data_IF_338984430216
#
_entry.id   IF_338984430216
#
_cell.length_a   1.000
_cell.length_b   1.000
_cell.length_c   1.000
_cell.angle_alpha   90.00
_cell.angle_beta   90.00
_cell.angle_gamma   90.00
#
_symmetry.space_group_name_H-M   'P 1'
#
loop_
_entity.id
_entity.type
_entity.pdbx_description
1 polymer ?
#
# COMPACT_ATOMS: atom_id res chain seq x y z
N UNK A 1 16.10 39.79 8.51
CA UNK A 1 14.66 39.19 8.51
C UNK A 1 14.40 37.66 8.02
N UNK A 2 15.15 36.62 8.55
CA UNK A 2 14.79 35.18 8.33
C UNK A 2 13.41 35.03 8.81
N UNK A 3 12.34 34.63 7.84
CA UNK A 3 10.82 33.67 8.26
C UNK A 3 11.85 32.53 8.76
N UNK A 4 11.31 32.38 9.91
CA UNK A 4 11.00 30.85 10.85
C UNK A 4 10.35 30.14 10.13
N UNK A 5 10.62 28.88 9.49
CA UNK A 5 10.13 27.88 8.96
C UNK A 5 8.85 27.36 9.89
N UNK A 6 7.77 27.63 10.01
CA UNK A 6 7.16 26.67 10.77
C UNK A 6 7.13 25.17 10.64
N UNK A 7 7.70 24.23 11.18
CA UNK A 7 7.66 22.55 11.67
C UNK A 7 6.45 22.43 11.02
N UNK A 8 6.75 21.69 9.58
CA UNK A 8 5.98 20.45 9.01
C UNK A 8 4.60 19.96 10.20
N UNK A 9 3.07 19.59 10.11
CA UNK A 9 2.60 19.13 11.41
C UNK A 9 3.10 17.63 10.82
N UNK A 10 3.61 17.11 11.91
CA UNK A 10 4.19 15.75 11.97
C UNK A 10 2.94 15.14 12.00
N UNK A 11 2.45 13.89 10.81
CA UNK A 11 1.12 13.28 10.47
C UNK A 11 1.29 12.29 11.87
N UNK A 12 0.89 13.00 12.72
CA UNK A 12 0.38 12.27 14.22
C UNK A 12 -0.20 11.06 13.55
N UNK A 13 -0.12 9.90 14.76
CA UNK A 13 -0.60 9.00 14.92
C UNK A 13 -2.25 8.93 14.71
N UNK A 14 -2.92 10.27 15.04
CA UNK A 14 -4.21 10.43 15.18
C UNK A 14 -4.76 10.49 14.14
N UNK A 15 -3.93 11.74 13.36
CA UNK A 15 -4.08 11.63 11.89
C UNK A 15 -4.23 10.12 11.10
N UNK A 16 -3.73 9.62 10.83
CA UNK A 16 -3.76 8.07 10.40
C UNK A 16 -4.44 7.33 10.95
N UNK A 17 -4.86 7.09 12.07
CA UNK A 17 -6.28 6.44 13.00
C UNK A 17 -7.46 6.93 12.51
N UNK A 18 -7.82 8.42 12.54
CA UNK A 18 -8.70 9.01 12.21
C UNK A 18 -9.12 8.59 10.63
N UNK A 19 -8.14 8.60 9.98
CA UNK A 19 -8.48 8.32 8.66
C UNK A 19 -8.79 6.69 8.39
N UNK A 20 -7.97 5.94 9.09
CA UNK A 20 -8.27 4.47 9.37
C UNK A 20 -9.76 4.29 9.27
N UNK A 21 -10.08 4.88 10.64
CA UNK A 21 -11.61 4.46 11.01
C UNK A 21 -12.61 5.23 9.69
N UNK A 22 -12.78 6.46 9.37
CA UNK A 22 -13.57 6.70 8.12
C UNK A 22 -13.59 6.06 6.98
N UNK A 23 -11.49 5.05 6.71
CA UNK A 23 -11.85 4.08 5.82
C UNK A 23 -12.68 3.09 5.96
N UNK A 24 -12.11 2.29 7.07
CA UNK A 24 -13.64 1.21 7.75
C UNK A 24 -14.61 1.45 7.53
N UNK A 25 -15.13 2.83 7.76
CA UNK A 25 -16.71 3.07 8.13
C UNK A 25 -17.25 3.09 6.29
N UNK A 26 -16.20 3.67 5.68
CA UNK A 26 -16.54 3.17 4.10
C UNK A 26 -16.73 2.28 3.22
N UNK A 27 -15.45 1.70 3.68
CA UNK A 27 -15.98 -0.05 3.49
C UNK A 27 -16.99 -0.56 3.92
N UNK A 28 -17.11 -0.20 5.21
CA UNK A 28 -18.17 -1.00 5.44
C UNK A 28 -19.87 -0.11 5.26
N UNK A 29 -19.61 0.80 4.45
CA UNK A 29 -20.68 1.36 3.81
C UNK A 29 -21.56 0.87 2.56
N UNK A 30 -20.79 0.34 1.64
CA UNK A 30 -20.03 -1.03 0.78
C UNK A 30 -19.25 -1.62 0.50
N UNK A 31 -19.42 -3.06 1.12
CA UNK A 31 -17.87 -3.97 1.44
C UNK A 31 -18.29 -4.56 -0.17
N UNK A 32 -16.79 -4.64 -0.18
CA UNK A 32 -16.30 -5.56 -1.24
C UNK A 32 -15.85 -7.07 -0.37
N UNK A 33 -15.53 -6.82 1.18
CA UNK A 33 -15.05 -7.49 1.73
C UNK A 33 -15.95 -7.82 2.82
N UNK A 34 -16.67 -8.75 3.03
CA UNK A 34 -17.89 -9.42 3.75
C UNK A 34 -17.15 -10.00 5.02
N UNK A 35 -17.06 -9.45 6.06
CA UNK A 35 -16.64 -9.80 7.55
C UNK A 35 -17.33 -11.27 8.22
N UNK A 36 -18.23 -11.65 7.69
CA UNK A 36 -19.28 -13.18 7.92
C UNK A 36 -17.84 -13.87 7.11
N UNK A 37 -17.31 -13.96 5.99
CA UNK A 37 -16.64 -14.81 5.31
C UNK A 37 -14.88 -14.80 6.18
N UNK A 38 -14.64 -13.84 6.75
CA UNK A 38 -13.65 -14.12 7.71
C UNK A 38 -13.67 -14.71 8.96
N UNK A 39 -15.23 -14.45 9.28
CA UNK A 39 -15.17 -14.88 10.90
C UNK A 39 -15.48 -16.22 10.40
N UNK A 40 -16.15 -16.87 9.49
CA UNK A 40 -16.40 -18.57 9.01
C UNK A 40 -14.73 -19.12 8.94
N UNK A 41 -13.94 -18.42 8.70
CA UNK A 41 -12.74 -18.82 7.97
C UNK A 41 -11.61 -18.99 9.77
N UNK A 42 -11.87 -17.98 10.79
CA UNK A 42 -11.41 -17.79 12.12
C UNK A 42 -12.46 -19.09 12.78
N UNK A 43 -13.84 -18.83 12.65
CA UNK A 43 -13.93 -19.49 13.17
C UNK A 43 -13.55 -21.70 13.05
N UNK A 44 -12.88 -21.53 11.35
CA UNK A 44 -12.47 -23.11 10.99
C UNK A 44 -11.13 -23.43 11.41
N UNK A 45 -10.54 -22.09 11.60
CA UNK A 45 -8.59 -22.22 12.27
C UNK A 45 -8.91 -22.56 13.58
N UNK A 46 -9.52 -22.16 14.36
CA UNK A 46 -9.92 -22.39 16.12
C UNK A 46 -10.48 -23.69 15.92
N UNK A 47 -11.04 -24.15 15.42
CA UNK A 47 -11.66 -25.80 15.57
C UNK A 47 -10.42 -26.92 14.95
N UNK A 48 -9.50 -26.15 13.45
CA UNK A 48 -8.36 -27.37 13.01
C UNK A 48 -7.13 -27.13 14.36
N UNK A 49 -7.46 -25.57 15.24
CA UNK A 49 -5.95 -25.97 15.79
C UNK A 49 -6.35 -26.76 17.36
N UNK A 50 -7.09 -27.09 17.57
CA UNK A 50 -7.78 -28.46 18.64
C UNK A 50 -6.92 -29.23 18.29
N UNK A 51 -6.80 -30.13 16.78
CA UNK A 51 -6.42 -30.99 16.70
C UNK A 51 -4.95 -31.23 16.41
N UNK A 52 -4.08 -32.24 17.31
CA UNK A 52 -2.58 -32.54 17.55
C UNK A 52 -1.74 -32.40 16.08
N UNK A 53 -1.06 -31.84 16.40
CA UNK A 53 -0.32 -31.26 14.88
C UNK A 53 -0.85 -30.36 14.03
N UNK A 54 -1.53 -29.43 14.76
CA UNK A 54 -2.16 -28.31 13.77
C UNK A 54 -1.26 -27.02 13.80
N UNK A 55 -1.38 -26.51 12.60
CA UNK A 55 -0.85 -25.30 12.24
C UNK A 55 -1.12 -24.80 10.90
N UNK A 56 -0.55 -23.30 10.60
CA UNK A 56 -0.72 -22.93 9.52
C UNK A 56 -1.08 -23.37 8.18
N UNK A 57 -0.21 -24.18 8.17
CA UNK A 57 0.12 -25.03 7.23
C UNK A 57 -0.88 -26.18 6.25
N UNK A 58 -1.04 -26.83 7.66
CA UNK A 58 -1.85 -28.12 7.39
C UNK A 58 -3.37 -27.18 7.55
N UNK A 59 -3.97 -26.84 7.92
CA UNK A 59 -4.88 -26.30 7.61
C UNK A 59 -5.55 -25.39 6.65
N UNK A 60 -4.22 -24.62 5.69
CA UNK A 60 -4.55 -23.93 4.58
C UNK A 60 -4.99 -25.68 3.54
N UNK A 61 -4.18 -26.82 3.88
CA UNK A 61 -4.81 -28.20 3.63
C UNK A 61 -5.95 -28.47 3.60
N UNK A 62 -6.62 -28.68 4.52
CA UNK A 62 -7.60 -29.09 5.39
C UNK A 62 -8.89 -29.13 4.27
N UNK A 63 -9.47 -29.74 4.36
CA UNK A 63 -10.83 -29.88 3.48
C UNK A 63 -11.86 -28.35 3.65
N UNK A 64 -12.22 -28.15 5.22
CA UNK A 64 -12.53 -27.20 5.36
C UNK A 64 -12.16 -25.77 4.75
N UNK A 65 -11.13 -25.39 4.95
CA UNK A 65 -10.29 -24.28 4.10
C UNK A 65 -10.51 -24.26 2.76
N UNK A 66 -10.27 -25.43 1.76
CA UNK A 66 -10.84 -25.34 0.65
C UNK A 66 -12.06 -25.43 0.24
N UNK A 67 -13.29 -25.87 1.19
CA UNK A 67 -14.61 -25.46 0.85
C UNK A 67 -14.77 -24.32 0.90
N UNK A 68 -14.48 -23.19 1.99
CA UNK A 68 -15.12 -22.06 2.09
C UNK A 68 -14.08 -21.37 0.90
N UNK A 69 -13.11 -21.63 0.75
CA UNK A 69 -12.27 -20.69 -0.09
C UNK A 69 -13.22 -21.07 -1.78
N UNK A 70 -13.71 -22.09 -2.34
CA UNK A 70 -14.71 -22.99 -3.59
C UNK A 70 -15.89 -22.06 -3.06
N UNK A 71 -16.60 -21.79 -1.83
CA UNK A 71 -17.75 -21.51 -1.59
C UNK A 71 -17.99 -19.41 -1.41
N UNK A 72 -16.59 -19.24 -1.54
CA UNK A 72 -16.47 -17.87 -1.62
C UNK A 72 -16.15 -17.33 -3.01
N UNK A 73 -15.37 -18.40 -4.01
CA UNK A 73 -15.04 -18.23 -5.13
C UNK A 73 -16.50 -18.12 -5.69
N UNK A 74 -17.31 -19.25 -5.58
CA UNK A 74 -18.73 -19.49 -6.58
C UNK A 74 -19.56 -18.77 -6.20
N UNK A 75 -19.47 -17.33 -5.16
CA UNK A 75 -20.41 -16.16 -5.06
C UNK A 75 -20.04 -15.58 -6.25
N UNK A 76 -21.36 -14.68 -6.93
CA UNK A 76 -20.78 -13.67 -8.04
C UNK A 76 -20.97 -12.26 -7.32
N UNK A 77 -19.49 -12.32 -6.56
CA UNK A 77 -18.80 -11.12 -6.32
C UNK A 77 -17.85 -10.89 -6.72
N UNK A 78 -17.09 -10.00 -8.14
CA UNK A 78 -15.85 -10.03 -8.90
C UNK A 78 -14.77 -10.05 -7.82
N UNK A 79 -14.17 -10.90 -7.70
CA UNK A 79 -12.63 -11.26 -6.67
C UNK A 79 -12.90 -9.47 -7.01
N UNK A 80 -12.19 -8.93 -6.15
CA UNK A 80 -11.50 -7.35 -5.81
C UNK A 80 -10.27 -7.34 -7.21
N UNK A 81 -9.95 -8.16 -7.36
CA UNK A 81 -9.03 -8.32 -8.23
C UNK A 81 -9.48 -8.23 -9.92
N UNK A 82 -10.66 -9.01 -9.76
CA UNK A 82 -11.12 -8.37 -11.23
C UNK A 82 -11.84 -7.09 -11.23
N UNK A 83 -12.23 -6.72 -10.33
CA UNK A 83 -12.80 -5.54 -10.08
C UNK A 83 -12.28 -4.09 -10.46
N UNK A 84 -10.64 -4.42 -9.83
CA UNK A 84 -9.81 -3.26 -9.78
C UNK A 84 -9.14 -3.75 -10.39
N UNK A 85 -8.80 -4.68 -11.65
CA UNK A 85 -8.27 -4.85 -12.77
C UNK A 85 -9.18 -4.14 -13.75
N UNK A 86 -10.40 -4.67 -14.11
CA UNK A 86 -11.22 -4.04 -14.62
C UNK A 86 -11.06 -1.93 -14.66
N UNK A 87 -11.14 -1.65 -13.36
CA UNK A 87 -10.65 -0.22 -13.32
C UNK A 87 -9.44 0.24 -13.23
N UNK A 88 -8.21 -0.34 -13.58
CA UNK A 88 -7.23 -0.16 -13.88
C UNK A 88 -7.15 0.04 -15.75
N UNK A 89 -7.96 -0.78 -16.10
CA UNK A 89 -8.72 -0.78 -17.88
C UNK A 89 -9.05 0.66 -18.10
N UNK A 90 -10.66 1.30 -17.38
CA UNK A 90 -10.71 2.44 -17.34
C UNK A 90 -9.77 3.41 -17.34
N UNK A 91 -8.93 3.18 -16.18
CA UNK A 91 -7.98 4.57 -15.31
C UNK A 91 -7.19 4.63 -16.58
N UNK A 92 -6.60 3.55 -17.43
CA UNK A 92 -5.60 4.05 -18.79
C UNK A 92 -6.46 4.84 -19.50
N UNK A 93 -7.96 4.69 -19.97
CA UNK A 93 -8.80 6.01 -20.61
C UNK A 93 -8.95 6.72 -20.39
N UNK A 94 -8.76 7.24 -19.17
CA UNK A 94 -8.68 8.66 -18.37
C UNK A 94 -10.07 8.79 -17.32
N UNK A 95 -10.36 7.69 -17.32
CA UNK A 95 -11.59 7.41 -15.98
C UNK A 95 -11.51 7.89 -14.56
N UNK A 96 -11.21 9.58 -14.26
CA UNK A 96 -10.94 9.58 -12.82
C UNK A 96 -11.47 8.67 -12.07
N UNK A 97 -12.74 8.32 -11.97
CA UNK A 97 -13.54 7.40 -10.83
C UNK A 97 -12.79 6.36 -10.77
N UNK A 98 -12.49 5.43 -11.85
CA UNK A 98 -11.39 4.08 -11.96
C UNK A 98 -10.15 4.29 -11.37
N UNK A 99 -9.59 5.68 -11.39
CA UNK A 99 -7.83 5.87 -10.95
C UNK A 99 -8.20 5.93 -9.25
N UNK A 100 -9.37 6.15 -8.93
CA UNK A 100 -10.12 6.48 -7.24
C UNK A 100 -9.95 5.41 -6.89
N UNK A 101 -10.70 4.20 -7.45
CA UNK A 101 -11.05 2.96 -7.46
C UNK A 101 -9.51 2.05 -7.10
N UNK A 102 -8.67 2.42 -8.10
CA UNK A 102 -7.33 1.85 -8.23
C UNK A 102 -6.60 2.02 -6.81
N UNK A 103 -6.68 3.67 -6.63
CA UNK A 103 -5.76 3.97 -5.63
C UNK A 103 -6.53 3.92 -4.19
N UNK A 104 -8.27 4.01 -4.25
CA UNK A 104 -8.52 2.64 -2.56
C UNK A 104 -8.55 1.69 -2.71
N UNK A 105 -7.56 0.81 -3.42
CA UNK A 105 -7.10 -0.59 -3.55
C UNK A 105 -5.74 -0.45 -2.79
N UNK A 106 -5.11 0.38 -3.10
CA UNK A 106 -3.75 0.15 -3.20
C UNK A 106 -3.53 1.09 -1.44
N UNK A 107 -4.45 1.97 -1.36
CA UNK A 107 -4.17 2.36 0.09
C UNK A 107 -4.53 1.63 1.39
N UNK A 108 -5.81 0.65 0.81
CA UNK A 108 -6.15 -0.33 2.08
C UNK A 108 -5.29 -1.21 1.73
N UNK A 109 -3.96 -1.51 1.16
CA UNK A 109 -3.25 -2.65 1.15
C UNK A 109 -3.52 -3.82 1.46
N UNK A 110 -4.90 -4.46 0.98
CA UNK A 110 -5.37 -6.03 0.95
C UNK A 110 -3.98 -6.92 1.00
N UNK A 111 -4.31 -7.85 1.99
CA UNK A 111 -3.16 -8.96 1.49
C UNK A 111 -4.00 -10.23 1.56
N UNK A 112 -3.79 -10.40 0.81
CA UNK A 112 -4.52 -11.81 0.23
C UNK A 112 -3.51 -12.92 -0.75
N UNK A 113 -3.85 -14.22 -1.58
CA UNK A 113 -3.09 -14.73 -2.19
C UNK A 113 -2.96 -14.06 -3.18
N UNK A 114 -1.70 -13.72 -4.27
CA UNK A 114 -1.36 -13.26 -5.26
C UNK A 114 -1.71 -11.55 -5.11
N UNK A 115 -2.58 -11.38 -4.36
CA UNK A 115 -2.75 -9.34 -4.38
C UNK A 115 -1.39 -9.16 -4.48
N UNK A 116 -0.09 -8.78 -4.25
CA UNK A 116 1.14 -8.51 -4.54
C UNK A 116 1.13 -8.65 -5.91
N UNK A 117 0.59 -9.14 -6.93
CA UNK A 117 1.07 -9.17 -8.09
C UNK A 117 0.43 -8.74 -8.93
N UNK A 118 -1.17 -8.60 -8.26
CA UNK A 118 -2.03 -7.29 -8.46
C UNK A 118 -1.39 -5.98 -8.31
N UNK A 119 -1.04 -5.83 -7.54
CA UNK A 119 -0.64 -4.44 -6.80
C UNK A 119 0.74 -3.84 -7.56
N UNK A 120 1.21 -5.07 -7.80
CA UNK A 120 2.48 -4.54 -8.95
C UNK A 120 2.08 -3.71 -10.02
N UNK A 121 0.75 -4.71 -10.89
CA UNK A 121 0.42 -4.79 -12.55
C UNK A 121 -0.41 -3.27 -12.26
N UNK A 122 -1.08 -3.19 -11.25
CA UNK A 122 -1.80 -1.68 -10.80
C UNK A 122 -0.94 -0.41 -10.71
N UNK A 123 0.28 -0.93 -9.93
CA UNK A 123 1.20 0.32 -9.76
C UNK A 123 1.89 0.56 -11.30
N UNK A 124 1.93 -0.48 -12.21
CA UNK A 124 2.89 -0.66 -13.31
C UNK A 124 1.50 0.45 -14.62
N UNK A 125 0.74 -0.01 -14.22
CA UNK A 125 -0.14 0.70 -14.96
C UNK A 125 -0.65 2.56 -15.09
N UNK A 126 -0.81 2.80 -13.21
CA UNK A 126 -0.76 4.18 -13.32
C UNK A 126 0.34 4.90 -13.76
N UNK A 127 1.72 4.54 -14.12
CA UNK A 127 2.45 5.01 -14.80
C UNK A 127 2.25 6.03 -15.88
N UNK A 128 1.31 5.25 -16.70
CA UNK A 128 1.27 6.02 -17.42
C UNK A 128 -0.09 7.12 -17.55
N UNK A 129 -0.64 6.87 -16.15
CA UNK A 129 -2.38 7.60 -16.23
C UNK A 129 -2.13 8.80 -15.80
N UNK A 130 -2.73 10.04 -16.47
CA UNK A 130 -2.51 11.35 -15.66
C UNK A 130 -3.15 11.70 -14.31
N UNK A 131 -2.92 11.56 -13.40
CA UNK A 131 -2.96 12.13 -12.30
C UNK A 131 -2.68 13.21 -11.74
N UNK A 132 -4.54 13.53 -11.33
CA UNK A 132 -4.77 15.20 -10.72
C UNK A 132 -3.70 15.26 -9.18
N UNK A 133 -3.72 16.57 -8.62
CA UNK A 133 -3.08 16.85 -7.55
C UNK A 133 -3.40 15.67 -6.15
N UNK A 134 -4.76 15.64 -6.18
CA UNK A 134 -5.45 14.81 -5.15
C UNK A 134 -5.03 13.62 -4.78
N UNK A 135 -5.44 12.50 -6.22
CA UNK A 135 -4.48 11.45 -6.64
C UNK A 135 -3.15 10.95 -6.12
N UNK A 136 -2.40 12.11 -6.54
CA UNK A 136 -0.85 12.23 -6.37
C UNK A 136 -1.34 12.44 -4.61
N UNK A 137 -1.53 13.36 -4.05
CA UNK A 137 -1.20 13.28 -2.33
C UNK A 137 -1.79 12.27 -2.15
N UNK A 138 -2.67 11.15 -2.38
CA UNK A 138 -3.08 10.07 -1.75
C UNK A 138 -1.63 8.78 -2.28
N UNK A 139 -1.76 8.86 -3.21
CA UNK A 139 -0.50 8.07 -3.81
C UNK A 139 0.84 7.89 -3.31
N UNK A 140 1.12 9.89 -2.59
CA UNK A 140 2.40 9.91 -2.02
C UNK A 140 2.13 9.29 -0.47
N UNK A 141 1.32 9.40 -0.18
CA UNK A 141 0.85 8.84 1.17
C UNK A 141 0.93 7.41 1.50
N UNK A 142 0.41 6.98 0.26
CA UNK A 142 0.32 5.04 -0.06
C UNK A 142 2.04 4.93 0.19
N UNK A 143 2.68 5.37 -0.52
CA UNK A 143 4.03 4.98 -1.05
C UNK A 143 4.71 5.17 0.35
N UNK A 144 5.00 6.43 0.88
CA UNK A 144 5.35 6.30 2.24
C UNK A 144 4.98 5.21 3.42
N UNK A 145 3.96 4.97 3.27
CA UNK A 145 3.92 3.60 4.18
C UNK A 145 4.40 2.12 4.09
N UNK A 146 4.34 2.47 2.35
CA UNK A 146 5.05 1.10 1.80
C UNK A 146 6.31 1.05 1.98
N UNK A 147 7.16 2.45 2.45
CA UNK A 147 8.30 2.29 2.89
C UNK A 147 8.59 1.57 3.87
N UNK A 148 7.99 1.75 4.64
CA UNK A 148 7.80 1.12 6.22
C UNK A 148 7.70 -0.18 6.19
N UNK A 149 6.91 -0.72 5.34
CA UNK A 149 6.72 -2.36 5.29
C UNK A 149 7.15 -3.13 4.10
N UNK A 150 8.00 -4.23 4.73
CA UNK A 150 8.77 -5.39 3.31
C UNK A 150 7.54 -5.31 2.31
N UNK A 151 7.72 -5.39 1.42
CA UNK A 151 7.00 -6.02 0.34
C UNK A 151 7.80 -5.86 -1.08
N UNK A 152 7.25 -6.50 -1.97
CA UNK A 152 8.28 -6.16 -3.18
C UNK A 152 7.42 -6.03 -4.62
N UNK A 153 6.72 -4.63 -4.21
CA UNK A 153 6.28 -3.41 -4.98
C UNK A 153 6.49 -2.10 -4.32
N UNK A 154 7.49 -2.29 -3.30
CA UNK A 154 8.61 -1.29 -3.46
C UNK A 154 9.22 -0.72 -4.94
N UNK A 155 9.88 -1.84 -5.51
CA UNK A 155 10.43 -1.50 -6.63
C UNK A 155 9.69 -0.91 -7.71
N UNK A 156 8.13 -1.11 -7.88
CA UNK A 156 7.33 -0.92 -8.84
C UNK A 156 6.96 0.63 -8.24
N UNK A 157 6.52 0.87 -7.20
CA UNK A 157 6.30 2.47 -6.25
C UNK A 157 7.78 3.51 -7.33
N UNK A 158 8.87 2.88 -7.12
CA UNK A 158 9.89 3.55 -7.49
C UNK A 158 9.93 4.30 -9.01
N UNK A 159 9.06 3.72 -9.65
CA UNK A 159 8.72 3.73 -11.12
C UNK A 159 7.92 5.04 -11.07
N UNK A 160 7.14 5.43 -10.58
CA UNK A 160 6.08 6.56 -9.92
C UNK A 160 6.59 7.39 -9.57
N UNK A 161 8.15 7.41 -8.79
CA UNK A 161 8.81 9.26 -8.70
C UNK A 161 8.56 10.12 -9.13
N UNK A 162 8.77 9.95 -10.48
CA UNK A 162 8.87 11.44 -11.17
C UNK A 162 7.66 12.67 -11.14
N UNK A 163 6.10 11.40 -11.14
CA UNK A 163 5.12 12.09 -10.56
C UNK A 163 4.31 12.52 -9.34
N UNK A 164 5.53 11.85 -8.29
CA UNK A 164 5.19 12.12 -6.97
C UNK A 164 5.87 13.32 -6.04
N UNK A 165 6.56 13.79 -7.17
CA UNK A 165 7.81 14.49 -6.38
C UNK A 165 6.70 16.08 -5.95
N UNK A 166 7.31 16.50 -4.83
CA UNK A 166 7.16 17.71 -4.11
C UNK A 166 8.19 17.57 -3.00
N UNK A 167 8.45 19.04 -2.72
CA UNK A 167 9.67 19.73 -1.23
C UNK A 167 8.74 18.62 0.18
N UNK A 168 7.93 18.48 0.35
CA UNK A 168 7.70 18.02 1.41
C UNK A 168 7.09 16.25 1.27
N UNK A 169 7.25 15.69 -0.05
CA UNK A 169 7.41 14.38 0.04
C UNK A 169 8.80 14.15 0.15
N UNK A 170 9.65 15.01 -0.79
CA UNK A 170 11.06 15.05 -0.65
C UNK A 170 12.05 14.88 0.50
N UNK A 171 11.30 15.47 1.56
CA UNK A 171 11.58 15.95 2.82
C UNK A 171 11.16 14.81 3.81
N UNK A 172 9.99 14.10 3.53
CA UNK A 172 9.63 12.90 4.05
C UNK A 172 10.26 11.83 3.76
N UNK A 173 10.87 11.79 2.93
CA UNK A 173 11.56 10.52 2.09
C UNK A 173 13.52 10.61 3.15
N UNK A 174 13.55 11.83 3.10
CA UNK A 174 15.12 12.24 3.26
C UNK A 174 14.64 11.99 5.46
N UNK A 175 14.05 11.98 6.15
CA UNK A 175 13.64 11.81 7.42
C UNK A 175 13.46 10.60 7.30
N UNK A 176 12.62 9.55 6.41
CA UNK A 176 12.88 8.70 6.81
C UNK A 176 14.41 7.32 6.75
N UNK A 177 15.45 8.13 5.55
CA UNK A 177 16.85 8.39 5.43
C UNK A 177 17.66 7.90 7.14
N UNK A 178 17.25 8.38 7.75
CA UNK A 178 17.92 8.47 9.05
C UNK A 178 16.65 7.87 10.21
N UNK A 179 15.72 6.72 9.94
CA UNK A 179 14.97 5.97 10.76
C UNK A 179 15.72 5.15 11.69
N UNK A 180 15.23 4.56 12.81
CA UNK A 180 16.41 3.72 13.42
C UNK A 180 16.13 2.40 13.13
N UNK A 181 14.86 2.04 12.20
CA UNK A 181 14.95 0.70 11.73
C UNK A 181 15.75 0.64 10.57
N UNK A 182 16.51 -0.19 10.57
CA UNK A 182 17.34 -0.77 9.31
C UNK A 182 16.71 -1.23 7.80
N UNK A 183 15.89 -1.48 7.77
CA UNK A 183 15.18 -2.10 6.64
C UNK A 183 14.61 -0.63 5.81
N UNK A 184 13.83 0.25 7.04
CA UNK A 184 13.05 1.93 6.78
C UNK A 184 14.54 2.47 5.73
N UNK A 185 15.53 2.75 7.10
CA UNK A 185 16.74 3.24 6.42
C UNK A 185 17.44 2.93 5.49
N UNK A 186 17.46 1.97 4.77
CA UNK A 186 18.07 1.58 3.33
C UNK A 186 17.32 1.21 2.51
N UNK A 187 15.97 1.03 2.78
CA UNK A 187 15.02 1.37 1.59
C UNK A 187 14.76 3.16 1.24
N UNK A 188 15.06 3.89 2.11
CA UNK A 188 14.59 5.34 1.98
C UNK A 188 16.16 5.95 1.53
N UNK A 189 17.28 5.14 1.67
CA UNK A 189 18.24 5.67 1.03
C UNK A 189 18.80 6.03 0.01
N UNK A 190 18.35 4.35 -0.25
CA UNK A 190 18.64 4.19 -2.05
C UNK A 190 17.53 5.01 -2.73
N UNK A 191 16.50 5.30 -2.51
CA UNK A 191 15.37 6.25 -3.11
C UNK A 191 16.49 7.92 -3.14
N UNK A 192 16.75 8.11 -2.16
CA UNK A 192 17.53 9.39 -1.91
C UNK A 192 18.43 9.17 -3.00
N UNK A 193 19.50 8.70 -2.93
CA UNK A 193 20.78 7.88 -3.83
C UNK A 193 20.12 8.16 -5.38
N UNK A 194 19.24 7.13 -5.07
CA UNK A 194 18.71 6.58 -7.00
C UNK A 194 18.31 8.35 -7.75
N UNK A 195 17.36 8.97 -7.00
CA UNK A 195 16.68 10.32 -7.52
C UNK A 195 17.02 11.27 -7.57
N UNK A 196 18.50 11.91 -6.49
CA UNK A 196 19.14 12.87 -5.73
C UNK A 196 20.67 12.83 -6.56
N UNK A 197 20.87 12.80 -7.79
CA UNK A 197 22.27 13.10 -7.62
C UNK A 197 23.34 14.01 -7.17
N UNK A 198 22.31 15.14 -6.91
CA UNK A 198 23.39 16.37 -6.46
C UNK A 198 23.28 16.36 -4.86
N UNK A 199 21.69 15.54 -4.36
CA UNK A 199 22.05 15.40 -2.64
C UNK A 199 22.83 14.32 -2.33
N UNK A 200 23.59 13.86 -3.31
CA UNK A 200 24.69 12.27 -3.09
C UNK A 200 26.01 13.28 -3.20
N UNK A 201 26.39 13.56 -4.04
CA UNK A 201 27.47 14.85 -3.68
C UNK A 201 27.35 15.13 -2.72
N UNK A 202 26.44 16.46 -2.30
CA UNK A 202 26.60 17.22 -1.09
C UNK A 202 26.90 16.25 0.27
N UNK A 203 26.45 14.95 0.51
CA UNK A 203 26.37 14.31 1.94
C UNK A 203 27.56 13.69 1.33
N UNK A 204 28.44 13.70 0.28
CA UNK A 204 29.74 12.77 0.20
C UNK A 204 30.73 14.25 0.69
N UNK A 205 30.65 15.09 0.22
CA UNK A 205 30.99 16.30 0.47
C UNK A 205 31.56 16.77 2.19
N UNK A 206 30.10 16.42 2.99
CA UNK A 206 29.93 16.67 4.22
C UNK A 206 30.65 15.32 5.32
N UNK A 207 31.08 14.60 4.63
CA UNK A 207 31.92 13.33 5.13
C UNK A 207 33.16 13.46 4.99
N UNK A 208 33.61 14.18 4.22
CA UNK A 208 35.19 13.97 3.65
C UNK A 208 35.55 15.51 4.79
N UNK A 209 34.55 16.35 5.01
CA UNK A 209 34.83 17.30 6.48
C UNK A 209 34.79 17.25 7.91
#
# INVERSE_FOLDING_TARGET
MARRREPLPTVTEQCVRAEYERLERLVAADPPYRPEWLQQVQAAWQRHQAEPGAGAASFRRSAEYRQLVQEEAARPVSPPSLYVSAAMDRARQGDRGAVATVLAYLDLSPRYFASGYLKEELLRGLRGVALDEEQRAVLRRVFLRWILVPGREYGRFVGLLPQLRTAEFDAAIEALAEHDHEHVRRRARRLVEAWWPERRRERERRRRL
#
